data_IF_424189179167
#
_entry.id   IF_424189179167
#
_cell.length_a   1.000
_cell.length_b   1.000
_cell.length_c   1.000
_cell.angle_alpha   90.00
_cell.angle_beta   90.00
_cell.angle_gamma   90.00
#
_symmetry.space_group_name_H-M   'P 1'
#
loop_
_entity.id
_entity.type
_entity.pdbx_description
1 polymer ?
#
# COMPACT_ATOMS: atom_id res chain seq x y z
N UNK A 1 10.77 6.03 20.50
CA UNK A 1 11.72 4.86 20.35
C UNK A 1 11.66 4.03 19.39
N UNK A 2 11.88 4.39 17.82
CA UNK A 2 11.61 3.41 17.21
C UNK A 2 12.81 2.84 16.67
N UNK A 3 12.49 0.91 17.12
CA UNK A 3 13.20 0.18 17.10
C UNK A 3 14.04 -0.65 15.24
N UNK A 4 14.72 -0.27 14.75
CA UNK A 4 15.47 -0.71 13.79
C UNK A 4 15.63 -2.17 13.50
N UNK A 5 14.79 -2.51 12.70
CA UNK A 5 15.31 -4.27 12.85
C UNK A 5 15.25 -4.18 10.61
N UNK A 6 16.55 -4.48 10.82
CA UNK A 6 16.93 -4.48 9.37
C UNK A 6 16.74 -6.05 8.65
N UNK A 7 15.62 -5.51 7.68
CA UNK A 7 16.34 -6.44 6.28
C UNK A 7 16.55 -5.51 4.93
N UNK A 8 18.09 -5.60 4.86
CA UNK A 8 17.75 -4.73 3.03
C UNK A 8 17.08 -3.53 2.67
N UNK A 9 17.59 -2.53 3.47
CA UNK A 9 17.15 -1.20 2.85
C UNK A 9 15.87 -0.75 2.66
N UNK A 10 15.19 -1.63 3.28
CA UNK A 10 14.00 -0.61 3.44
C UNK A 10 14.12 -0.21 5.48
N UNK A 11 13.95 1.00 4.87
CA UNK A 11 14.06 1.92 6.02
C UNK A 11 12.44 1.30 6.77
N UNK A 12 12.33 0.43 7.64
CA UNK A 12 11.03 0.47 8.55
C UNK A 12 10.59 1.55 9.70
N UNK A 13 10.14 2.86 8.71
CA UNK A 13 9.26 3.95 9.36
C UNK A 13 8.26 3.01 9.66
N UNK A 14 8.03 2.37 10.65
CA UNK A 14 6.70 1.86 11.03
C UNK A 14 5.78 3.05 11.60
N UNK A 15 4.80 3.43 10.76
CA UNK A 15 3.89 4.54 10.92
C UNK A 15 2.73 4.19 11.83
N UNK A 16 2.97 4.64 13.32
CA UNK A 16 1.61 3.91 13.99
C UNK A 16 0.36 4.69 13.20
N UNK A 17 -1.03 4.32 13.41
CA UNK A 17 -1.58 4.65 12.74
C UNK A 17 -2.29 6.46 12.84
N UNK A 18 -1.61 6.64 13.94
CA UNK A 18 -1.61 8.11 14.91
C UNK A 18 -1.27 9.13 14.42
N UNK A 19 0.29 8.77 13.18
CA UNK A 19 1.25 9.26 12.50
C UNK A 19 1.25 9.64 10.92
N UNK A 20 -0.14 8.56 10.43
CA UNK A 20 -0.36 8.55 8.90
C UNK A 20 -1.42 10.07 8.96
N UNK A 21 -0.74 10.92 7.66
CA UNK A 21 -1.54 11.40 7.20
C UNK A 21 -3.28 11.19 7.20
N UNK A 22 -3.95 12.49 6.96
CA UNK A 22 -5.10 11.94 7.28
C UNK A 22 -5.90 11.54 6.06
N UNK A 23 -5.65 11.67 4.90
CA UNK A 23 -5.44 10.93 3.60
C UNK A 23 -5.27 9.79 3.24
N UNK A 24 -3.95 9.30 3.66
CA UNK A 24 -3.24 8.07 4.03
C UNK A 24 -4.18 7.35 4.96
N UNK A 25 -4.94 7.33 6.21
CA UNK A 25 -5.84 6.57 6.79
C UNK A 25 -7.19 6.56 6.04
N UNK A 26 -7.62 7.38 5.41
CA UNK A 26 -9.10 7.51 4.63
C UNK A 26 -8.85 6.22 3.83
N UNK A 27 -7.85 5.94 3.10
CA UNK A 27 -7.36 5.33 2.14
C UNK A 27 -7.29 3.66 2.77
N UNK A 28 -6.95 4.07 3.50
CA UNK A 28 -6.62 2.47 4.88
C UNK A 28 -7.51 2.33 4.94
N UNK A 29 -8.74 2.81 5.24
CA UNK A 29 -10.15 2.41 5.87
C UNK A 29 -11.16 1.49 4.51
N UNK A 30 -10.43 2.69 3.75
CA UNK A 30 -11.19 2.46 1.94
C UNK A 30 -10.97 1.31 1.52
N UNK A 31 -9.64 1.01 1.51
CA UNK A 31 -8.88 -0.08 1.17
C UNK A 31 -9.54 -1.47 2.04
N UNK A 32 -9.39 -1.38 2.90
CA UNK A 32 -10.05 -2.67 3.71
C UNK A 32 -11.53 -3.05 3.71
N UNK A 33 -12.43 -1.90 3.36
CA UNK A 33 -13.86 -2.01 3.07
C UNK A 33 -13.76 -2.79 1.80
N UNK A 34 -12.88 -2.02 0.69
CA UNK A 34 -12.84 -2.48 -0.59
C UNK A 34 -12.83 -4.68 -0.61
N UNK A 35 -11.90 -4.85 0.14
CA UNK A 35 -10.89 -5.97 -0.18
C UNK A 35 -12.02 -6.86 0.80
N UNK A 36 -12.61 -6.35 1.66
CA UNK A 36 -13.86 -7.27 2.78
C UNK A 36 -15.10 -7.34 1.59
N UNK A 37 -15.41 -6.24 1.08
CA UNK A 37 -16.63 -6.39 0.21
C UNK A 37 -16.62 -7.10 -1.41
N UNK A 38 -15.59 -7.13 -1.96
CA UNK A 38 -14.84 -8.01 -3.06
C UNK A 38 -15.46 -7.61 -4.23
N UNK A 39 -16.02 -6.55 -4.14
CA UNK A 39 -17.07 -6.13 -5.98
C UNK A 39 -16.98 -4.28 -5.95
N UNK A 40 -15.94 -3.78 -6.80
CA UNK A 40 -14.99 -4.77 -7.31
C UNK A 40 -13.67 -4.97 -6.23
N UNK A 41 -13.29 -6.25 -6.43
CA UNK A 41 -11.81 -5.98 -6.09
C UNK A 41 -10.71 -5.00 -6.31
N UNK A 42 -10.33 -4.49 -5.53
CA UNK A 42 -9.04 -3.60 -6.00
C UNK A 42 -7.90 -4.16 -7.03
N UNK A 43 -7.51 -3.12 -7.70
CA UNK A 43 -6.02 -3.52 -8.83
C UNK A 43 -5.42 -4.66 -7.94
N UNK A 44 -4.40 -5.50 -8.53
CA UNK A 44 -3.36 -6.47 -8.78
C UNK A 44 -2.40 -5.81 -8.72
N UNK A 45 -1.42 -5.85 -7.82
CA UNK A 45 -0.12 -5.30 -7.75
C UNK A 45 1.27 -6.34 -8.10
N UNK A 46 2.19 -6.39 -8.92
CA UNK A 46 2.64 -7.51 -9.48
C UNK A 46 3.55 -7.96 -8.82
N UNK A 47 4.34 -6.69 -7.90
CA UNK A 47 5.45 -6.38 -7.56
C UNK A 47 6.70 -6.48 -8.25
N UNK A 48 6.64 -6.39 -9.63
CA UNK A 48 7.37 -6.65 -11.07
C UNK A 48 8.81 -6.51 -10.49
N UNK A 49 9.11 -5.26 -9.58
CA UNK A 49 10.66 -4.70 -9.60
C UNK A 49 11.45 -5.33 -8.16
N UNK A 50 10.33 -6.24 -7.58
CA UNK A 50 10.73 -6.93 -6.34
C UNK A 50 11.12 -5.75 -4.89
N UNK A 51 10.23 -4.60 -4.96
CA UNK A 51 10.45 -3.79 -4.48
C UNK A 51 9.96 -4.11 -3.00
N UNK A 52 9.12 -5.06 -2.74
CA UNK A 52 8.50 -5.69 -1.86
C UNK A 52 8.83 -7.28 -1.87
N UNK A 53 8.37 -7.72 -0.41
CA UNK A 53 8.44 -9.65 -0.46
C UNK A 53 7.81 -10.47 -1.43
N UNK A 54 8.25 -11.67 -1.94
CA UNK A 54 7.49 -12.47 -2.37
C UNK A 54 6.13 -12.63 -1.98
N UNK A 55 5.29 -12.99 -3.01
CA UNK A 55 3.76 -13.29 -2.64
C UNK A 55 3.86 -14.47 -2.51
N UNK A 56 3.51 -15.53 -0.90
CA UNK A 56 3.77 -16.84 -0.99
C UNK A 56 2.03 -17.23 -1.97
N UNK A 57 1.94 -18.85 -2.16
CA UNK A 57 0.89 -19.69 -3.26
C UNK A 57 -0.32 -19.01 -2.39
N UNK A 58 -1.53 -18.82 -2.97
CA UNK A 58 -2.67 -18.10 -2.35
C UNK A 58 -2.60 -16.63 -1.84
N UNK A 59 -1.42 -16.27 -1.96
CA UNK A 59 -1.26 -14.64 -1.81
C UNK A 59 -1.18 -13.44 -2.85
N UNK A 60 -1.93 -12.68 -2.71
CA UNK A 60 -1.81 -11.60 -3.99
C UNK A 60 -1.80 -9.94 -3.01
N UNK A 61 -0.91 -9.12 -3.64
CA UNK A 61 -1.11 -7.87 -4.36
C UNK A 61 -1.99 -7.00 -4.70
N UNK A 62 -2.85 -6.25 -3.41
CA UNK A 62 -3.34 -5.57 -4.08
C UNK A 62 -3.02 -4.16 -3.98
N UNK A 63 -3.56 -2.80 -4.96
CA UNK A 63 -3.01 -1.19 -4.98
C UNK A 63 -4.21 -0.73 -4.90
N UNK A 64 -4.41 0.41 -3.82
CA UNK A 64 -4.98 1.71 -3.64
C UNK A 64 -4.60 2.63 -3.98
N UNK A 65 -5.06 3.71 -4.27
CA UNK A 65 -4.93 5.25 -4.39
C UNK A 65 -4.78 5.86 -3.30
N UNK A 66 -3.90 6.87 -3.07
CA UNK A 66 -3.70 7.64 -1.56
C UNK A 66 -4.29 9.02 -2.04
N UNK A 67 -5.10 9.46 -1.74
CA UNK A 67 -5.21 10.92 -1.70
C UNK A 67 -6.08 11.13 -2.95
N UNK A 68 -6.99 12.72 -3.19
CA UNK A 68 -7.37 12.83 -4.15
C UNK A 68 -6.30 13.70 -5.02
N UNK A 69 -6.55 12.69 -6.13
CA UNK A 69 -5.61 12.60 -7.71
C UNK A 69 -6.12 14.43 -7.75
N UNK A 70 -4.73 15.15 -7.68
CA UNK A 70 -5.36 16.45 -8.27
C UNK A 70 -5.78 16.27 -9.80
N UNK A 71 -7.30 16.83 -9.57
CA UNK A 71 -7.51 16.61 -10.64
C UNK A 71 -7.16 15.87 -12.04
N UNK A 72 -7.64 14.79 -12.45
CA UNK A 72 -7.23 14.64 -13.68
C UNK A 72 -7.28 15.43 -14.43
N UNK A 73 -6.10 15.52 -14.81
CA UNK A 73 -5.78 16.50 -16.19
C UNK A 73 -6.02 15.29 -17.14
N UNK A 74 -7.10 15.93 -18.20
CA UNK A 74 -7.42 14.57 -19.17
C UNK A 74 -6.17 14.56 -20.12
N UNK A 75 -5.17 13.21 -19.86
CA UNK A 75 -4.25 12.83 -21.19
C UNK A 75 -2.85 12.44 -19.82
N UNK A 76 -3.20 12.74 -18.58
CA UNK A 76 -2.08 12.85 -17.43
C UNK A 76 -2.19 11.33 -16.81
N UNK A 77 -1.12 10.49 -17.35
CA UNK A 77 -1.08 8.78 -16.70
C UNK A 77 -1.00 8.80 -15.34
N UNK A 78 -0.67 10.25 -14.55
CA UNK A 78 -0.26 10.33 -13.34
C UNK A 78 -1.32 10.62 -12.23
N UNK A 79 -1.96 11.11 -13.11
CA UNK A 79 -3.52 12.06 -12.78
C UNK A 79 -3.89 11.16 -11.26
N UNK A 80 -4.05 9.72 -11.06
CA UNK A 80 -3.65 9.37 -9.66
C UNK A 80 -3.18 10.14 -8.67
N UNK A 81 -2.05 10.75 -8.68
CA UNK A 81 -0.73 10.94 -7.92
C UNK A 81 0.01 10.15 -8.03
N UNK A 82 1.08 10.02 -7.18
CA UNK A 82 2.37 9.05 -7.03
C UNK A 82 2.04 8.01 -5.63
N UNK A 83 0.86 8.61 -5.09
CA UNK A 83 1.01 7.78 -3.45
C UNK A 83 -0.15 6.53 -3.46
N UNK A 84 0.31 5.60 -3.05
CA UNK A 84 -0.06 4.51 -3.09
C UNK A 84 -0.13 3.01 -1.80
N UNK A 85 -0.73 2.53 -1.64
CA UNK A 85 -1.29 1.00 -0.37
C UNK A 85 -0.95 0.14 -1.60
N UNK A 86 -0.09 -1.02 -0.63
CA UNK A 86 -0.40 -2.10 -1.19
C UNK A 86 -0.75 -2.83 -0.37
N UNK A 87 -1.51 -3.66 -0.44
CA UNK A 87 -1.62 -5.07 0.69
C UNK A 87 -1.57 -6.04 0.09
N UNK A 88 -0.76 -7.16 1.01
CA UNK A 88 -0.57 -8.27 0.71
C UNK A 88 -1.82 -9.20 1.41
N UNK A 89 -3.12 -9.80 0.67
CA UNK A 89 -4.35 -10.45 1.20
C UNK A 89 -3.90 -12.08 0.48
N UNK A 90 -4.62 -12.67 1.77
CA UNK A 90 -4.50 -14.40 1.46
C UNK A 90 -6.19 -14.43 0.97
N UNK A 91 -5.79 -16.03 0.25
CA UNK A 91 -7.29 -16.57 -0.53
C UNK A 91 -8.51 -16.34 0.58
N UNK A 92 -8.34 -16.06 1.48
CA UNK A 92 -9.74 -16.15 2.80
C UNK A 92 -10.13 -13.89 2.67
N UNK A 93 -8.87 -13.38 2.02
CA UNK A 93 -9.38 -11.82 2.00
C UNK A 93 -8.97 -10.94 3.26
N UNK A 94 -8.01 -11.60 4.23
CA UNK A 94 -7.51 -10.88 5.16
C UNK A 94 -6.24 -10.70 4.55
N UNK A 95 -6.06 -9.37 4.81
CA UNK A 95 -4.76 -8.40 4.88
C UNK A 95 -3.78 -9.03 6.10
N UNK A 96 -2.76 -9.39 5.43
CA UNK A 96 -1.78 -9.71 6.53
C UNK A 96 -0.76 -8.86 6.70
N UNK A 97 -0.46 -7.75 5.41
CA UNK A 97 0.49 -6.95 5.41
C UNK A 97 0.25 -5.30 4.72
N UNK A 98 0.57 -4.37 5.27
CA UNK A 98 -0.02 -2.94 3.88
C UNK A 98 1.29 -2.06 3.97
N UNK A 99 1.73 -1.88 2.69
CA UNK A 99 2.79 -0.79 2.82
C UNK A 99 2.12 0.17 2.33
N UNK A 100 2.73 1.54 2.22
CA UNK A 100 2.64 3.05 1.70
C UNK A 100 4.09 3.33 0.73
N UNK A 101 3.66 3.71 -0.31
CA UNK A 101 4.46 4.57 -1.14
C UNK A 101 4.51 5.87 -1.64
N UNK A 102 4.98 6.52 -1.37
CA UNK A 102 5.00 8.03 -1.72
C UNK A 102 4.97 8.69 -2.70
N UNK A 103 6.17 7.90 -3.66
CA UNK A 103 7.19 8.00 -4.54
C UNK A 103 6.36 7.31 -6.15
N UNK A 104 5.60 7.05 -6.19
CA UNK A 104 4.68 6.06 -7.16
C UNK A 104 5.88 4.39 -7.31
N UNK A 105 6.08 3.55 -6.57
CA UNK A 105 6.53 2.15 -6.24
C UNK A 105 8.18 2.15 -6.22
N UNK A 106 8.58 3.58 -6.12
CA UNK A 106 10.19 3.49 -6.20
C UNK A 106 10.92 2.62 -5.09
N UNK A 107 11.75 1.62 -5.25
CA UNK A 107 12.60 0.71 -4.73
C UNK A 107 13.28 1.47 -3.52
N UNK A 108 13.32 0.74 -2.28
CA UNK A 108 13.63 1.07 -1.07
C UNK A 108 12.80 2.23 -0.25
N UNK A 109 11.85 2.96 -0.50
CA UNK A 109 10.95 4.20 -0.40
C UNK A 109 9.18 3.47 -0.17
N UNK A 110 9.38 2.20 1.04
CA UNK A 110 7.92 1.51 1.32
C UNK A 110 8.25 1.95 2.82
N UNK A 111 6.70 2.22 2.77
CA UNK A 111 6.58 2.31 4.07
C UNK A 111 6.13 1.18 4.97
N UNK A 112 6.10 0.05 5.90
CA UNK A 112 5.25 -0.76 6.48
C UNK A 112 4.30 -0.33 7.13
N UNK A 113 3.02 -0.41 6.91
CA UNK A 113 1.74 0.42 8.06
C UNK A 113 1.82 -0.89 9.00
N UNK A 114 2.00 -0.71 9.99
CA UNK A 114 2.14 -1.38 11.53
C UNK A 114 0.37 -1.94 11.66
N UNK A 115 0.00 -2.77 11.64
CA UNK A 115 -1.68 -3.08 11.96
C UNK A 115 -1.23 -3.63 12.94
N UNK A 116 -2.62 -3.56 13.85
CA UNK A 116 -3.26 -4.52 14.67
C UNK A 116 -3.59 -5.83 14.56
#
# INVERSE_FOLDING_TARGET
MAKTVGFGKLERQMLSNERLPGDVRIAVIEFKNQIRRANPLPVVFENREGGLPAAAAGQVYYEFPVGQATAPTPGDPHARGSRRLVALVDAGRNILRMYFSGDHYLPGRWFELQYP
#
